data_IF_498407973606
#
_entry.id   IF_498407973606
#
_cell.length_a   1.000
_cell.length_b   1.000
_cell.length_c   1.000
_cell.angle_alpha   90.00
_cell.angle_beta   90.00
_cell.angle_gamma   90.00
#
_symmetry.space_group_name_H-M   'P 1'
#
loop_
_entity.id
_entity.type
_entity.pdbx_description
1 polymer ?
#
# COMPACT_ATOMS: atom_id res chain seq x y z
N UNK A 1 -18.79 27.09 -35.92
CA UNK A 1 -19.70 25.93 -35.56
C UNK A 1 -18.80 24.98 -35.81
N UNK A 2 -17.94 24.27 -37.20
CA UNK A 2 -17.74 23.82 -37.00
C UNK A 2 -16.52 22.79 -36.34
N UNK A 3 -15.43 23.85 -35.99
CA UNK A 3 -14.44 24.23 -35.04
C UNK A 3 -14.69 23.76 -33.48
N UNK A 4 -15.94 24.17 -32.82
CA UNK A 4 -16.05 24.61 -31.67
C UNK A 4 -15.68 23.04 -31.19
N UNK A 5 -16.42 22.00 -31.48
CA UNK A 5 -16.73 20.62 -31.55
C UNK A 5 -15.15 19.71 -31.22
N UNK A 6 -14.42 20.71 -32.21
CA UNK A 6 -12.88 19.40 -32.34
C UNK A 6 -12.05 20.23 -31.42
N UNK A 7 -12.33 21.58 -30.91
CA UNK A 7 -11.79 22.17 -29.67
C UNK A 7 -11.79 21.44 -28.11
N UNK A 8 -13.36 21.28 -28.27
CA UNK A 8 -13.76 20.72 -26.77
C UNK A 8 -13.54 19.35 -26.48
N UNK A 9 -12.75 18.97 -27.75
CA UNK A 9 -12.49 17.13 -27.55
C UNK A 9 -10.84 17.21 -27.23
N UNK A 10 -10.25 18.06 -27.43
CA UNK A 10 -8.90 18.49 -27.09
C UNK A 10 -7.96 18.76 -25.68
N UNK A 11 -9.02 19.05 -24.71
CA UNK A 11 -8.85 19.64 -23.40
C UNK A 11 -9.43 18.33 -22.72
N UNK A 12 -9.87 17.11 -22.83
CA UNK A 12 -10.38 16.27 -22.09
C UNK A 12 -9.32 14.93 -21.92
N UNK A 13 -7.96 15.50 -21.92
CA UNK A 13 -7.42 14.46 -20.69
C UNK A 13 -7.33 14.64 -19.48
N UNK A 14 -7.77 13.97 -19.01
CA UNK A 14 -8.21 13.44 -17.66
C UNK A 14 -7.04 12.12 -17.34
N UNK A 15 -5.79 13.05 -16.22
CA UNK A 15 -5.16 12.50 -15.90
C UNK A 15 -5.63 11.79 -14.43
N UNK A 16 -5.78 10.09 -14.78
CA UNK A 16 -6.31 9.80 -13.50
C UNK A 16 -4.83 9.11 -13.42
N UNK A 17 -4.85 9.97 -12.13
CA UNK A 17 -3.47 10.00 -10.98
C UNK A 17 -3.69 8.72 -10.09
N UNK A 18 -2.83 7.84 -10.40
CA UNK A 18 -3.24 6.80 -9.51
C UNK A 18 -2.87 7.19 -8.12
N UNK A 19 -3.34 6.78 -6.88
CA UNK A 19 -2.59 7.94 -5.89
C UNK A 19 -1.59 7.61 -5.38
N UNK A 20 -0.47 8.12 -5.66
CA UNK A 20 0.76 7.81 -4.92
C UNK A 20 1.10 7.62 -3.73
N UNK A 21 1.70 7.16 -2.99
CA UNK A 21 2.00 7.40 -2.15
C UNK A 21 0.57 6.60 -0.46
N UNK A 22 0.10 6.21 -0.98
CA UNK A 22 -1.11 5.38 -0.12
C UNK A 22 -0.44 5.04 1.47
N UNK A 23 -0.98 5.02 2.11
CA UNK A 23 -0.81 4.88 3.85
C UNK A 23 -1.51 3.09 3.71
N UNK A 24 -0.70 2.51 4.24
CA UNK A 24 -1.22 0.64 3.85
C UNK A 24 -0.99 0.37 5.85
N UNK A 25 -2.03 0.24 6.07
CA UNK A 25 -1.64 -0.87 7.76
C UNK A 25 -1.92 -1.93 7.22
N UNK A 26 -1.02 -2.98 8.28
CA UNK A 26 -0.70 -4.54 8.28
C UNK A 26 -0.61 -4.70 9.72
N UNK A 27 -2.40 -5.65 9.65
CA UNK A 27 -1.98 -6.24 10.78
C UNK A 27 -1.93 -7.71 11.39
N UNK A 28 -1.46 -8.25 12.27
CA UNK A 28 -0.76 -8.88 12.70
C UNK A 28 -1.05 -9.94 14.03
N UNK A 29 -0.69 -10.81 14.10
CA UNK A 29 -1.06 -11.44 15.75
C UNK A 29 0.38 -11.41 16.38
N UNK A 30 1.42 -12.16 16.14
CA UNK A 30 2.71 -12.00 17.19
C UNK A 30 3.59 -11.43 16.56
N UNK A 31 4.73 -10.70 17.28
CA UNK A 31 5.86 -10.26 16.72
C UNK A 31 6.97 -11.74 16.03
N UNK A 32 7.02 -11.91 14.90
CA UNK A 32 7.43 -12.64 13.85
C UNK A 32 5.85 -13.12 12.23
N UNK A 33 5.09 -12.60 13.11
CA UNK A 33 4.38 -13.31 11.72
C UNK A 33 4.58 -12.80 10.70
N UNK A 34 5.48 -11.27 10.46
CA UNK A 34 5.75 -9.87 9.57
C UNK A 34 6.69 -10.94 8.41
N UNK A 35 7.45 -11.54 9.09
CA UNK A 35 8.30 -12.95 8.18
C UNK A 35 7.39 -13.47 7.43
N UNK A 36 6.52 -14.07 7.69
CA UNK A 36 5.51 -14.96 6.09
C UNK A 36 5.20 -13.84 5.61
N UNK A 37 4.63 -12.85 5.25
CA UNK A 37 4.74 -11.83 4.27
C UNK A 37 5.72 -10.50 3.65
N UNK A 38 6.95 -11.10 4.00
CA UNK A 38 8.10 -9.99 4.47
C UNK A 38 8.23 -9.37 2.82
N UNK A 39 8.63 -10.82 1.62
CA UNK A 39 8.59 -10.02 0.01
C UNK A 39 7.43 -9.04 -0.25
N UNK A 40 6.23 -9.46 0.53
CA UNK A 40 5.04 -8.53 -0.03
C UNK A 40 5.27 -7.32 0.78
N UNK A 41 5.84 -7.04 1.82
CA UNK A 41 5.79 -6.13 2.93
C UNK A 41 7.04 -4.75 1.89
N UNK A 42 7.90 -5.34 1.79
CA UNK A 42 9.09 -5.20 1.22
C UNK A 42 8.86 -4.93 -0.10
N UNK A 43 7.78 -5.11 -0.90
CA UNK A 43 7.21 -4.53 -2.62
C UNK A 43 5.96 -3.38 -2.23
N UNK A 44 5.41 -3.59 -1.39
CA UNK A 44 4.90 -2.43 -0.67
C UNK A 44 5.26 -1.34 -0.12
N UNK A 45 6.48 -1.18 0.17
CA UNK A 45 6.88 -0.10 1.14
C UNK A 45 7.82 0.69 -0.22
N UNK A 46 7.98 0.02 -1.05
CA UNK A 46 8.88 0.87 -2.78
C UNK A 46 7.93 2.58 -2.61
N UNK A 47 6.53 2.18 -2.78
CA UNK A 47 5.83 3.11 -3.39
C UNK A 47 4.74 3.79 -2.53
N UNK A 48 4.48 3.31 -0.98
CA UNK A 48 3.66 3.43 0.01
C UNK A 48 4.17 3.36 1.44
N UNK A 49 3.28 4.04 2.61
CA UNK A 49 3.41 4.31 3.79
C UNK A 49 2.99 3.15 4.17
N UNK A 50 3.77 1.97 4.80
CA UNK A 50 3.36 1.08 5.72
C UNK A 50 3.40 0.86 7.15
N UNK A 51 2.35 0.40 7.69
CA UNK A 51 2.16 0.38 9.21
C UNK A 51 2.10 -0.98 9.40
N UNK A 52 2.74 -1.37 10.53
CA UNK A 52 2.90 -2.41 11.02
C UNK A 52 1.84 -2.61 12.65
N UNK A 53 0.90 -3.02 12.57
CA UNK A 53 0.21 -3.50 13.65
C UNK A 53 0.19 -4.41 14.23
N UNK A 54 1.26 -4.84 15.48
CA UNK A 54 1.21 -6.02 16.30
C UNK A 54 -0.04 -5.88 17.28
N UNK A 55 -0.73 -7.00 17.13
CA UNK A 55 -1.77 -6.91 18.40
C UNK A 55 -1.03 -7.51 19.67
N UNK A 56 -0.40 -8.29 19.75
CA UNK A 56 0.38 -8.89 20.88
C UNK A 56 1.69 -8.82 20.97
N UNK A 57 2.41 -9.16 22.59
CA UNK A 57 3.67 -8.62 22.65
C UNK A 57 4.78 -10.41 22.35
N UNK A 58 4.15 -11.28 21.96
CA UNK A 58 4.54 -12.61 21.83
C UNK A 58 5.18 -13.28 22.91
N UNK A 59 4.94 -12.61 24.67
CA UNK A 59 5.73 -13.35 25.33
C UNK A 59 5.45 -14.54 25.45
N UNK A 60 4.38 -15.79 25.26
CA UNK A 60 4.41 -17.20 25.12
C UNK A 60 5.13 -17.84 23.95
N UNK A 61 5.77 -16.92 23.28
CA UNK A 61 6.30 -17.86 22.11
C UNK A 61 7.95 -18.25 22.19
N UNK A 62 7.89 -19.06 23.08
CA UNK A 62 8.85 -19.41 23.62
C UNK A 62 9.53 -20.92 22.68
N UNK A 63 10.99 -20.69 21.89
CA UNK A 63 11.66 -21.76 21.40
C UNK A 63 11.85 -22.42 22.78
N UNK A 64 11.66 -23.41 22.72
CA UNK A 64 12.75 -24.45 23.97
C UNK A 64 14.11 -24.63 23.45
N UNK A 65 15.27 -24.33 24.23
CA UNK A 65 16.31 -24.94 24.31
C UNK A 65 16.69 -26.55 23.71
#
# INVERSE_FOLDING_TARGET
MKYIFFILLLTCSSEITAQKNKSILVVLAHPDDETAIGPVIAKLTKENKVILLIATDGRYGIRQP
#
